data_IF_430209947700
#
_entry.id   IF_430209947700
#
_cell.length_a   1.000
_cell.length_b   1.000
_cell.length_c   1.000
_cell.angle_alpha   90.00
_cell.angle_beta   90.00
_cell.angle_gamma   90.00
#
_symmetry.space_group_name_H-M   'P 1'
#
loop_
_entity.id
_entity.type
_entity.pdbx_description
1 polymer ?
#
# COMPACT_ATOMS: atom_id res chain seq x y z
N UNK A 1 2.71 4.27 15.75
CA UNK A 1 3.27 4.96 14.36
C UNK A 1 1.87 5.83 14.29
N UNK A 2 2.53 7.67 14.82
CA UNK A 2 1.16 8.05 14.13
C UNK A 2 0.60 8.78 13.08
N UNK A 3 -0.13 7.90 13.06
CA UNK A 3 -1.25 8.33 11.50
C UNK A 3 -2.53 8.95 12.07
N UNK A 4 -2.55 10.40 11.15
CA UNK A 4 -4.12 11.29 11.32
C UNK A 4 -4.96 10.74 11.73
N UNK A 5 -5.52 9.23 10.56
CA UNK A 5 -6.54 8.43 11.07
C UNK A 5 -6.54 7.78 12.82
N UNK A 6 -5.42 8.04 13.10
CA UNK A 6 -5.38 7.12 14.92
C UNK A 6 -5.51 8.48 16.15
N UNK A 7 -4.72 9.40 15.49
CA UNK A 7 -5.30 10.94 16.49
C UNK A 7 -7.06 11.12 15.94
N UNK A 8 -7.37 11.16 15.08
CA UNK A 8 -8.79 11.66 14.28
C UNK A 8 -9.05 10.50 15.33
N UNK A 9 -9.20 9.46 15.41
CA UNK A 9 -10.20 8.38 16.48
C UNK A 9 -9.93 8.53 17.66
N UNK A 10 -9.30 9.46 18.46
CA UNK A 10 -9.09 9.56 19.39
C UNK A 10 -9.73 10.97 19.92
N UNK A 11 -9.84 11.71 18.93
CA UNK A 11 -10.70 13.44 19.37
C UNK A 11 -11.62 13.14 19.05
N UNK A 12 -12.33 12.27 17.97
CA UNK A 12 -13.63 12.35 17.83
C UNK A 12 -14.24 11.29 18.34
N UNK A 13 -13.49 10.41 18.81
CA UNK A 13 -14.41 9.81 19.88
C UNK A 13 -15.80 10.04 21.02
N UNK A 14 -15.33 11.36 21.62
CA UNK A 14 -16.53 12.02 22.59
C UNK A 14 -17.36 12.25 21.65
N UNK A 15 -17.54 12.79 20.16
CA UNK A 15 -18.59 13.14 19.62
C UNK A 15 -19.51 12.11 19.05
N UNK A 16 -18.68 10.55 19.51
CA UNK A 16 -20.23 9.60 18.59
C UNK A 16 -19.49 8.90 17.88
N UNK A 17 -18.14 9.78 16.95
CA UNK A 17 -17.42 9.49 15.68
C UNK A 17 -16.20 8.67 15.81
N UNK A 18 -16.47 7.26 14.66
CA UNK A 18 -15.67 6.48 14.79
C UNK A 18 -14.85 6.82 13.55
N UNK A 19 -13.41 6.32 13.11
CA UNK A 19 -12.67 6.81 12.21
C UNK A 19 -11.78 5.21 11.91
N UNK A 20 -11.98 4.94 10.53
CA UNK A 20 -11.75 3.81 9.98
C UNK A 20 -10.67 3.70 8.83
N UNK A 21 -9.40 3.58 9.32
CA UNK A 21 -8.05 3.68 8.11
C UNK A 21 -8.23 2.46 7.54
N UNK A 22 -8.55 2.03 6.48
CA UNK A 22 -8.46 0.91 5.34
C UNK A 22 -7.28 0.76 4.85
N UNK A 23 -6.61 -0.43 4.84
CA UNK A 23 -5.31 -0.59 3.95
C UNK A 23 -5.50 -1.43 3.06
N UNK A 24 -5.72 -1.05 2.02
CA UNK A 24 -5.77 -1.84 0.94
C UNK A 24 -4.52 -2.37 0.47
N UNK A 25 -4.73 -3.99 -0.08
CA UNK A 25 -4.10 -4.75 -0.67
C UNK A 25 -4.24 -4.49 -2.31
N UNK A 26 -3.84 -5.02 -3.44
CA UNK A 26 -3.95 -5.30 -4.23
C UNK A 26 -5.17 -5.37 -5.07
N UNK A 27 -5.88 -4.43 -5.09
CA UNK A 27 -7.42 -4.49 -6.08
C UNK A 27 -7.43 -4.23 -7.37
N UNK A 28 -8.18 -5.18 -8.10
CA UNK A 28 -8.30 -5.22 -9.77
C UNK A 28 -9.10 -3.66 -10.24
N UNK A 29 -8.54 -2.24 -9.61
CA UNK A 29 -8.89 -1.46 -10.25
C UNK A 29 -8.62 -0.15 -11.33
N UNK A 30 -8.78 0.50 -11.69
CA UNK A 30 -7.95 1.23 -12.64
C UNK A 30 -7.13 2.49 -12.44
N UNK A 31 -7.06 1.98 -11.26
CA UNK A 31 -5.82 3.10 -10.57
C UNK A 31 -4.68 3.61 -11.50
N UNK A 32 -4.38 2.66 -12.55
CA UNK A 32 -2.94 2.92 -12.97
C UNK A 32 -3.38 3.37 -14.73
N UNK A 33 -4.88 3.22 -14.89
CA UNK A 33 -5.13 3.77 -16.52
C UNK A 33 -4.84 4.83 -16.60
N UNK A 34 -4.63 6.16 -16.01
CA UNK A 34 -4.54 7.10 -16.27
C UNK A 34 -2.96 8.05 -16.75
N UNK A 35 -2.14 6.44 -16.14
CA UNK A 35 -0.83 7.02 -16.53
C UNK A 35 -0.06 6.58 -17.77
N UNK A 36 -0.60 7.36 -18.19
CA UNK A 36 -0.23 6.98 -20.61
C UNK A 36 1.42 7.11 -20.75
N UNK A 37 2.04 8.00 -19.54
CA UNK A 37 3.64 8.44 -19.27
C UNK A 37 4.06 8.52 -18.39
N UNK A 38 5.41 7.51 -18.75
CA UNK A 38 6.65 7.86 -17.43
C UNK A 38 7.88 8.31 -18.09
N UNK A 39 8.35 9.37 -17.81
CA UNK A 39 9.77 9.60 -17.63
C UNK A 39 10.43 10.34 -16.71
N UNK A 40 11.66 10.05 -16.83
CA UNK A 40 12.50 10.49 -15.84
C UNK A 40 13.37 11.72 -16.01
N UNK A 41 13.62 12.88 -15.65
CA UNK A 41 14.16 13.73 -16.03
C UNK A 41 15.64 13.79 -16.20
N UNK A 42 16.33 13.96 -17.55
CA UNK A 42 18.02 13.82 -17.86
C UNK A 42 18.71 14.04 -16.58
N UNK A 43 19.53 12.89 -16.43
CA UNK A 43 20.68 12.93 -15.11
C UNK A 43 19.92 12.36 -13.95
N UNK A 44 18.54 11.78 -14.03
CA UNK A 44 18.29 11.05 -12.86
C UNK A 44 18.94 9.65 -11.81
N UNK A 45 19.20 10.10 -10.62
CA UNK A 45 19.64 9.12 -10.11
C UNK A 45 19.45 7.64 -9.99
N UNK A 46 17.78 7.64 -10.30
CA UNK A 46 17.24 6.58 -10.69
C UNK A 46 16.79 5.91 -11.83
N UNK A 47 17.89 6.49 -13.01
CA UNK A 47 17.74 5.91 -14.61
C UNK A 47 18.10 4.02 -14.88
N UNK A 48 18.81 3.56 -13.61
CA UNK A 48 18.88 2.15 -13.44
C UNK A 48 17.99 2.15 -13.08
N UNK A 49 16.44 2.04 -12.79
CA UNK A 49 15.90 1.06 -12.64
C UNK A 49 14.54 1.81 -12.91
N UNK A 50 14.40 2.84 -14.17
CA UNK A 50 13.51 3.66 -14.64
C UNK A 50 12.45 2.38 -15.29
N UNK A 51 12.67 0.97 -15.48
CA UNK A 51 12.28 0.30 -16.49
C UNK A 51 11.18 -0.40 -15.16
N UNK A 52 11.87 -0.80 -13.88
CA UNK A 52 11.03 -1.10 -12.60
C UNK A 52 10.03 -0.48 -12.35
N UNK A 53 10.34 1.43 -12.34
CA UNK A 53 9.35 2.21 -11.86
C UNK A 53 8.09 2.32 -12.39
N UNK A 54 8.92 2.37 -13.80
CA UNK A 54 7.33 2.43 -15.37
C UNK A 54 6.65 1.34 -15.24
N UNK A 55 7.14 0.30 -15.14
CA UNK A 55 6.18 -1.00 -14.99
C UNK A 55 4.95 -1.04 -13.44
N UNK A 56 5.57 -0.30 -12.25
CA UNK A 56 4.75 -0.05 -11.37
C UNK A 56 3.69 1.05 -11.35
N UNK A 57 4.23 2.15 -12.27
CA UNK A 57 3.27 2.75 -12.70
C UNK A 57 2.11 2.80 -13.31
N UNK A 58 2.64 1.97 -14.41
CA UNK A 58 1.44 1.77 -15.83
C UNK A 58 1.15 0.36 -14.95
N UNK A 59 1.16 -0.31 -13.73
CA UNK A 59 0.79 -1.53 -13.22
C UNK A 59 0.97 -2.74 -13.83
N UNK A 60 1.80 -2.67 -14.75
CA UNK A 60 2.19 -4.15 -15.15
C UNK A 60 3.24 -4.82 -14.08
N UNK A 61 4.19 -4.16 -13.18
CA UNK A 61 4.78 -4.99 -12.27
C UNK A 61 4.13 -5.23 -11.51
N UNK A 62 2.38 -4.87 -11.05
CA UNK A 62 1.66 -4.61 -9.77
C UNK A 62 1.05 -6.66 -9.90
N UNK A 63 1.34 -6.61 -8.66
CA UNK A 63 0.50 -8.11 -8.47
C UNK A 63 -0.89 -8.59 -8.70
N UNK A 64 -1.12 -9.91 -9.52
CA UNK A 64 -2.77 -9.79 -9.84
C UNK A 64 -3.63 -9.22 -8.63
N UNK A 65 -4.70 -8.01 -9.14
CA UNK A 65 -5.17 -7.66 -8.06
C UNK A 65 -6.34 -8.68 -7.66
N UNK A 66 -7.00 -8.62 -6.32
CA UNK A 66 -8.00 -9.21 -6.26
C UNK A 66 -9.64 -8.88 -6.79
N UNK A 67 -10.82 -8.90 -6.19
CA UNK A 67 -12.25 -9.30 -7.02
C UNK A 67 -12.47 -7.42 -6.50
N UNK A 68 -12.23 -6.55 -7.31
CA UNK A 68 -13.32 -4.95 -6.55
C UNK A 68 -14.27 -5.32 -5.89
N UNK A 69 -15.57 -5.62 -6.25
CA UNK A 69 -17.21 -6.08 -5.70
C UNK A 69 -16.45 -6.87 -4.11
N UNK A 70 -16.17 -8.29 -4.41
CA UNK A 70 -15.50 -8.37 -2.89
C UNK A 70 -14.68 -7.78 -1.86
N UNK A 71 -13.83 -7.06 -2.36
CA UNK A 71 -12.60 -5.78 -1.56
C UNK A 71 -14.09 -4.77 -1.27
N UNK A 72 -14.90 -4.14 -1.94
CA UNK A 72 -15.98 -3.34 -1.35
C UNK A 72 -17.10 -4.11 -0.83
N UNK A 73 -17.16 -4.93 -0.97
CA UNK A 73 -18.50 -5.46 0.25
C UNK A 73 -17.66 -5.87 1.75
N UNK A 74 -16.24 -5.91 1.37
CA UNK A 74 -15.65 -6.51 2.87
C UNK A 74 -15.59 -5.12 3.67
N UNK A 75 -14.75 -3.88 2.73
CA UNK A 75 -14.97 -2.75 4.08
C UNK A 75 -16.64 -2.15 3.77
N UNK A 76 -17.71 -2.65 3.17
CA UNK A 76 -18.68 -1.92 3.63
C UNK A 76 -19.54 -2.62 4.83
N UNK A 77 -18.90 -4.00 4.52
CA UNK A 77 -19.41 -4.89 6.08
C UNK A 77 -18.84 -4.77 7.67
N UNK A 78 -17.62 -3.85 7.24
CA UNK A 78 -16.07 -3.54 8.59
C UNK A 78 -17.40 -2.10 8.57
N UNK A 79 -17.81 -1.47 8.12
CA UNK A 79 -18.11 0.18 8.62
C UNK A 79 -19.28 0.29 8.99
N UNK A 80 -20.41 -0.47 7.98
CA UNK A 80 -21.73 -0.82 8.14
C UNK A 80 -22.05 -1.70 8.94
N UNK A 81 -21.39 -3.04 8.75
CA UNK A 81 -22.26 -3.70 9.35
C UNK A 81 -21.29 -4.21 11.08
N UNK A 82 -20.04 -3.96 11.28
CA UNK A 82 -19.66 -4.29 12.21
C UNK A 82 -19.13 -2.58 13.15
N UNK A 83 -19.46 -1.56 12.54
CA UNK A 83 -19.04 -0.59 13.58
C UNK A 83 -17.59 -0.59 13.64
N UNK A 84 -16.63 -1.05 12.91
CA UNK A 84 -15.66 -1.04 12.95
C UNK A 84 -14.72 0.17 13.41
N UNK A 85 -13.57 0.40 14.34
CA UNK A 85 -12.84 1.38 14.46
C UNK A 85 -11.12 1.50 14.31
N UNK A 86 -10.31 1.88 14.11
CA UNK A 86 -8.94 1.98 13.74
C UNK A 86 -8.58 1.37 12.76
N UNK A 87 -7.49 0.82 12.27
CA UNK A 87 -6.97 0.18 11.30
C UNK A 87 -7.44 -1.31 10.82
N UNK A 88 -7.98 -1.55 9.53
CA UNK A 88 -8.51 -2.73 8.67
C UNK A 88 -7.79 -2.81 7.35
N UNK A 89 -6.96 -4.22 7.83
CA UNK A 89 -6.32 -4.80 6.49
C UNK A 89 -7.11 -6.00 5.75
N UNK A 90 -7.69 -5.08 4.40
CA UNK A 90 -8.28 -5.81 3.08
C UNK A 90 -7.60 -6.22 1.93
N UNK A 91 -8.04 -7.01 1.09
CA UNK A 91 -7.47 -7.49 -0.02
C UNK A 91 -6.71 -8.23 -0.22
N UNK A 92 -6.39 -8.95 -1.07
CA UNK A 92 -5.14 -10.37 -1.22
C UNK A 92 -3.44 -9.36 -0.01
N UNK A 93 -3.04 -10.43 0.26
CA UNK A 93 -1.57 -10.19 1.19
C UNK A 93 -1.87 -9.13 1.87
N UNK A 94 -2.68 -7.98 2.00
CA UNK A 94 -2.98 -7.21 2.87
C UNK A 94 -2.98 -7.77 4.46
N UNK A 95 -3.78 -8.82 4.69
CA UNK A 95 -3.95 -9.30 6.49
C UNK A 95 -2.35 -9.70 6.75
N UNK A 96 -1.85 -10.58 5.92
CA UNK A 96 -0.37 -10.61 6.06
C UNK A 96 0.35 -9.78 6.38
N UNK A 97 0.08 -8.59 5.80
CA UNK A 97 0.93 -7.55 5.59
C UNK A 97 0.65 -6.83 6.84
N UNK A 98 -0.30 -6.52 7.21
CA UNK A 98 -0.87 -6.11 8.80
C UNK A 98 -0.23 -6.75 9.77
N UNK A 99 -0.16 -8.13 9.64
CA UNK A 99 0.43 -9.13 10.82
C UNK A 99 1.98 -9.04 10.69
N UNK A 100 2.95 -8.76 9.14
CA UNK A 100 3.94 -8.45 9.37
C UNK A 100 4.58 -6.88 9.72
N UNK A 101 3.62 -6.33 9.68
CA UNK A 101 3.95 -5.08 10.19
C UNK A 101 3.95 -4.78 11.65
N UNK A 102 2.69 -5.68 12.35
CA UNK A 102 2.18 -5.57 13.62
C UNK A 102 3.31 -5.58 14.48
N UNK A 103 3.94 -6.78 14.00
CA UNK A 103 4.54 -7.85 14.95
C UNK A 103 6.33 -8.36 14.51
N UNK A 104 6.56 -8.14 13.46
CA UNK A 104 8.41 -7.80 13.01
C UNK A 104 8.84 -6.64 13.49
N UNK A 105 10.00 -6.91 13.91
CA UNK A 105 10.83 -5.77 14.33
C UNK A 105 11.06 -4.82 12.95
N UNK A 106 11.52 -4.10 12.73
CA UNK A 106 11.26 -2.71 11.37
C UNK A 106 12.65 -3.23 10.83
N UNK A 107 13.58 -3.43 10.85
CA UNK A 107 14.68 -4.42 10.34
C UNK A 107 14.24 -5.49 9.18
N UNK A 108 13.72 -6.26 9.79
CA UNK A 108 12.82 -7.07 9.30
C UNK A 108 11.82 -6.48 7.91
N UNK A 109 11.27 -5.93 8.44
CA UNK A 109 10.34 -5.67 7.48
C UNK A 109 10.74 -4.45 6.13
N UNK A 110 11.86 -3.48 6.36
CA UNK A 110 12.71 -3.08 5.78
C UNK A 110 13.51 -4.05 4.71
N UNK A 111 13.51 -5.18 5.39
CA UNK A 111 14.82 -6.38 4.31
C UNK A 111 13.48 -6.88 3.36
N UNK A 112 12.63 -6.87 4.14
CA UNK A 112 11.48 -7.42 2.60
C UNK A 112 10.58 -6.28 1.91
N UNK A 113 10.93 -5.13 1.83
CA UNK A 113 10.24 -4.41 1.48
C UNK A 113 11.85 -3.89 0.37
N UNK A 114 12.62 -4.06 0.98
CA UNK A 114 13.96 -3.60 0.02
C UNK A 114 14.38 -5.14 -0.83
N UNK A 115 13.72 -6.06 -0.66
CA UNK A 115 14.09 -7.04 -1.58
C UNK A 115 13.33 -7.38 -2.47
N UNK A 116 11.45 -7.06 -2.24
CA UNK A 116 10.45 -7.37 -3.26
C UNK A 116 10.39 -6.32 -4.22
N UNK A 117 11.27 -6.71 -5.71
CA UNK A 117 10.42 -6.09 -6.58
C UNK A 117 10.61 -4.53 -7.06
N UNK A 118 11.48 -4.23 -6.09
CA UNK A 118 11.19 -2.63 -5.88
C UNK A 118 12.83 -1.56 -6.49
N UNK A 119 12.89 -2.71 -7.17
CA UNK A 119 14.14 -1.92 -7.88
C UNK A 119 15.64 -1.54 -7.31
N UNK A 120 14.97 -1.49 -6.01
CA UNK A 120 16.16 -0.73 -4.54
C UNK A 120 17.26 -1.44 -4.78
N UNK A 121 17.60 -3.09 -4.90
CA UNK A 121 19.15 -3.26 -4.94
C UNK A 121 20.04 -3.03 -6.23
N UNK A 122 18.87 -3.03 -7.56
CA UNK A 122 19.69 -3.07 -8.45
C UNK A 122 20.32 -1.63 -8.61
N UNK A 123 19.79 -0.06 -7.92
CA UNK A 123 20.18 0.90 -7.54
C UNK A 123 20.90 0.84 -6.93
N UNK A 124 21.26 0.36 -5.92
CA UNK A 124 22.65 0.73 -4.99
C UNK A 124 23.54 -0.28 -5.64
N UNK A 125 23.41 -1.20 -6.65
CA UNK A 125 24.67 -1.15 -7.23
C UNK A 125 25.01 -0.59 -8.35
N UNK A 126 24.35 0.31 -9.04
CA UNK A 126 24.82 1.07 -10.05
C UNK A 126 25.33 2.48 -9.24
N UNK A 127 25.00 2.71 -7.98
CA UNK A 127 26.10 3.80 -7.20
C UNK A 127 27.07 3.28 -6.19
N UNK A 128 27.68 2.49 -6.41
CA UNK A 128 28.81 1.49 -6.25
C UNK A 128 29.87 1.62 -7.35
#
# INVERSE_FOLDING_TARGET
MANISETLRHELSPFGVSVVAVMAGTVATNFDANVNEFSLPPGSLYESIKDNIKGWVTGTAKPVGGPLDEFAQTVLQDIVGKGKDGIVYRGPNAAAMGFVASWLPTWMTDKIMRSSNSGIPALAKNLS
#
